data_IF_575727591657
#
_entry.id   IF_575727591657
#
_cell.length_a   1.000
_cell.length_b   1.000
_cell.length_c   1.000
_cell.angle_alpha   90.00
_cell.angle_beta   90.00
_cell.angle_gamma   90.00
#
_symmetry.space_group_name_H-M   'P 1'
#
loop_
_entity.id
_entity.type
_entity.pdbx_description
1 polymer ?
#
# COMPACT_ATOMS: atom_id res chain seq x y z
N UNK A 1 7.34 -28.55 -2.77
CA UNK A 1 7.93 -27.14 -2.95
C UNK A 1 7.84 -25.90 -3.04
N UNK A 2 6.44 -25.64 -3.95
CA UNK A 2 5.93 -24.39 -4.94
C UNK A 2 5.27 -23.15 -3.40
N UNK A 3 4.75 -23.74 -2.77
CA UNK A 3 4.03 -22.82 -1.68
C UNK A 3 4.43 -21.82 -0.89
N UNK A 4 5.91 -22.25 -0.29
CA UNK A 4 6.68 -21.62 0.75
C UNK A 4 7.55 -20.32 -0.23
N UNK A 5 7.49 -20.72 -1.04
CA UNK A 5 8.05 -19.39 -2.50
C UNK A 5 7.12 -18.21 -2.63
N UNK A 6 5.98 -19.16 -3.11
CA UNK A 6 4.58 -18.07 -3.59
C UNK A 6 4.36 -17.12 -2.35
N UNK A 7 4.12 -17.78 -0.98
CA UNK A 7 3.86 -17.34 0.08
C UNK A 7 4.72 -15.88 0.81
N UNK A 8 6.13 -16.57 0.27
CA UNK A 8 7.03 -15.15 0.27
C UNK A 8 7.38 -14.09 -0.32
N UNK A 9 7.15 -14.47 -2.17
CA UNK A 9 6.84 -13.63 -2.80
C UNK A 9 5.72 -12.70 -2.58
N UNK A 10 4.67 -13.36 -2.31
CA UNK A 10 3.19 -12.37 -1.68
C UNK A 10 3.49 -11.31 -0.88
N UNK A 11 4.31 -11.75 0.13
CA UNK A 11 4.77 -11.11 1.59
C UNK A 11 5.78 -9.86 1.13
N UNK A 12 6.74 -10.14 0.32
CA UNK A 12 7.53 -9.07 -0.59
C UNK A 12 7.03 -8.02 -1.15
N UNK A 13 5.75 -8.70 -1.90
CA UNK A 13 4.85 -7.66 -2.76
C UNK A 13 3.71 -6.79 -2.34
N UNK A 14 3.37 -7.35 -0.69
CA UNK A 14 2.34 -7.04 -0.73
C UNK A 14 1.90 -5.24 -0.06
N UNK A 15 2.67 -4.45 -0.13
CA UNK A 15 2.07 -3.03 -0.20
C UNK A 15 2.16 -2.85 -1.70
N UNK A 16 2.70 -3.18 -2.53
CA UNK A 16 2.21 -2.98 -3.77
C UNK A 16 1.04 -3.88 -4.03
N UNK A 17 0.42 -4.56 -3.29
CA UNK A 17 -0.96 -4.96 -3.52
C UNK A 17 -1.74 -4.27 -3.15
N UNK A 18 -1.63 -3.21 -1.85
CA UNK A 18 -2.45 -2.57 -1.33
C UNK A 18 -2.21 -1.11 -1.79
N UNK A 19 -1.19 -0.73 -2.52
CA UNK A 19 -1.61 -0.02 -3.46
C UNK A 19 -2.25 -0.37 -4.76
N UNK A 20 -1.66 -1.52 -5.30
CA UNK A 20 -3.20 -1.46 -6.68
C UNK A 20 -4.49 -1.97 -6.49
N UNK A 21 -4.85 -2.53 -5.11
CA UNK A 21 -6.22 -2.29 -4.52
C UNK A 21 -6.56 -0.67 -4.09
N UNK A 22 -6.25 0.07 -3.66
CA UNK A 22 -6.47 1.19 -3.64
C UNK A 22 -6.34 1.85 -4.74
N UNK A 23 -5.89 2.20 -5.41
CA UNK A 23 -5.98 2.49 -7.14
C UNK A 23 -7.08 2.17 -7.49
N UNK A 24 -7.39 0.92 -7.49
CA UNK A 24 -8.65 0.28 -8.45
C UNK A 24 -9.97 0.86 -7.72
N UNK A 25 -9.77 0.88 -6.62
CA UNK A 25 -11.01 1.45 -5.22
C UNK A 25 -11.57 2.44 -5.71
N UNK A 26 -10.59 3.65 -6.15
CA UNK A 26 -10.62 5.00 -5.80
C UNK A 26 -10.95 5.25 -6.96
N UNK A 27 -10.69 4.38 -8.08
CA UNK A 27 -10.79 4.58 -9.77
C UNK A 27 -12.62 4.33 -9.67
N UNK A 28 -12.82 3.10 -9.00
CA UNK A 28 -14.18 2.88 -8.94
C UNK A 28 -15.07 3.43 -8.68
N UNK A 29 -14.64 4.78 -7.41
CA UNK A 29 -15.30 5.31 -6.54
C UNK A 29 -15.43 6.38 -7.41
N UNK A 30 -14.48 6.89 -7.97
CA UNK A 30 -14.78 8.04 -9.16
C UNK A 30 -15.92 7.57 -10.00
N UNK A 31 -15.49 6.53 -10.73
CA UNK A 31 -16.33 6.10 -11.94
C UNK A 31 -17.88 6.26 -11.73
N UNK A 32 -18.25 5.40 -10.93
CA UNK A 32 -19.57 5.03 -10.14
C UNK A 32 -20.35 6.44 -9.63
N UNK A 33 -19.62 7.29 -9.23
CA UNK A 33 -19.96 9.02 -8.74
C UNK A 33 -20.41 9.62 -10.24
N UNK A 34 -19.58 9.25 -11.08
CA UNK A 34 -19.74 9.82 -12.73
C UNK A 34 -20.70 9.37 -13.54
N UNK A 35 -21.86 8.29 -12.71
CA UNK A 35 -22.90 7.60 -13.51
C UNK A 35 -24.02 7.71 -12.71
N UNK A 36 -25.23 8.19 -13.29
CA UNK A 36 -26.27 8.62 -12.31
C UNK A 36 -27.18 7.38 -11.81
N UNK A 37 -27.02 6.04 -12.49
CA UNK A 37 -27.31 5.13 -11.83
C UNK A 37 -26.89 4.20 -10.57
N UNK A 38 -25.83 4.67 -10.32
CA UNK A 38 -24.87 3.94 -9.12
C UNK A 38 -24.77 4.19 -7.77
N UNK A 39 -24.65 5.72 -7.70
CA UNK A 39 -23.81 7.11 -6.41
C UNK A 39 -24.93 8.31 -6.53
N UNK A 40 -25.55 8.54 -5.78
CA UNK A 40 -26.27 9.84 -5.84
C UNK A 40 -24.74 11.01 -5.71
N UNK A 41 -24.94 12.09 -6.39
CA UNK A 41 -23.73 12.77 -6.49
C UNK A 41 -23.56 13.77 -5.41
N UNK A 42 -24.58 13.73 -4.01
CA UNK A 42 -24.60 14.22 -2.88
C UNK A 42 -23.88 13.41 -2.25
N UNK A 43 -23.44 12.03 -2.39
CA UNK A 43 -22.29 11.28 -1.44
C UNK A 43 -21.23 11.80 -1.01
N UNK A 44 -20.71 12.15 -0.08
CA UNK A 44 -19.16 12.48 0.43
C UNK A 44 -18.22 11.98 -0.04
N UNK A 45 -17.83 12.44 -1.02
CA UNK A 45 -16.56 11.94 -2.00
C UNK A 45 -15.45 11.99 -1.00
N UNK A 46 -15.44 13.04 -1.18
CA UNK A 46 -13.97 13.20 -0.25
C UNK A 46 -13.56 12.74 1.12
N UNK A 47 -15.11 12.69 1.55
CA UNK A 47 -14.45 11.89 2.93
C UNK A 47 -14.26 10.23 2.84
N UNK A 48 -15.21 9.52 1.74
CA UNK A 48 -14.75 8.38 1.60
C UNK A 48 -13.01 8.36 1.15
N UNK A 49 -12.91 8.95 -0.13
CA UNK A 49 -11.81 8.91 -0.63
C UNK A 49 -10.57 9.33 0.53
N UNK A 50 -10.51 9.94 1.48
CA UNK A 50 -9.63 10.87 2.48
C UNK A 50 -9.87 9.59 3.42
N UNK A 51 -10.91 8.69 3.48
CA UNK A 51 -10.91 7.48 5.05
C UNK A 51 -9.94 6.43 4.10
N UNK A 52 -10.19 5.91 2.73
CA UNK A 52 -9.49 5.32 1.86
C UNK A 52 -7.97 5.13 1.84
N UNK A 53 -7.77 6.66 1.52
CA UNK A 53 -6.24 6.74 1.51
C UNK A 53 -5.36 6.54 2.73
N UNK A 54 -5.89 6.84 4.08
CA UNK A 54 -5.46 6.71 5.17
C UNK A 54 -5.74 5.40 5.42
N UNK A 55 -6.20 4.18 5.38
CA UNK A 55 -6.50 2.90 5.37
C UNK A 55 -5.26 2.55 5.00
N UNK A 56 -5.02 3.18 3.60
CA UNK A 56 -3.84 2.89 2.89
C UNK A 56 -2.80 2.97 3.29
N UNK A 57 -2.57 3.99 3.74
CA UNK A 57 -0.99 4.51 3.96
C UNK A 57 -0.68 3.88 5.59
N UNK A 58 -1.71 3.56 6.38
CA UNK A 58 -1.85 3.35 7.65
C UNK A 58 -1.31 1.57 7.25
N UNK A 59 -1.60 0.53 6.69
CA UNK A 59 -1.19 -0.41 6.07
C UNK A 59 0.02 -0.16 5.55
N UNK A 60 0.30 0.24 4.84
CA UNK A 60 2.03 0.19 4.47
C UNK A 60 2.71 0.70 5.48
N UNK A 61 2.26 1.94 6.18
CA UNK A 61 3.11 2.11 7.32
C UNK A 61 3.51 1.21 7.94
N UNK A 62 2.34 0.44 8.64
CA UNK A 62 2.64 -1.00 9.19
C UNK A 62 3.62 -1.87 8.62
N UNK A 63 3.44 -2.11 7.46
CA UNK A 63 4.33 -3.21 7.06
C UNK A 63 5.48 -2.86 6.73
N UNK A 64 5.70 -1.30 6.62
CA UNK A 64 7.23 -0.81 6.35
C UNK A 64 7.49 -0.69 7.71
N UNK A 65 7.02 -0.84 8.75
CA UNK A 65 7.45 -0.91 10.49
C UNK A 65 7.86 -1.96 10.95
N UNK A 66 6.80 -3.31 10.58
CA UNK A 66 7.88 -4.64 10.75
C UNK A 66 8.62 -4.89 9.98
N UNK A 67 8.72 -4.66 8.31
CA UNK A 67 10.03 -4.62 7.60
C UNK A 67 11.31 -4.05 8.77
N UNK A 68 11.21 -3.07 8.98
CA UNK A 68 12.15 -2.19 9.07
C UNK A 68 12.72 -2.75 10.98
N UNK A 69 11.59 -2.91 11.61
CA UNK A 69 11.81 -4.10 13.34
C UNK A 69 13.12 -4.89 12.75
N UNK A 70 12.32 -5.90 11.74
CA UNK A 70 12.99 -7.16 11.39
C UNK A 70 14.59 -6.68 10.52
N UNK A 71 14.65 -5.96 10.01
CA UNK A 71 16.21 -5.43 9.35
C UNK A 71 16.98 -4.92 10.83
N UNK A 72 16.66 -4.35 11.60
CA UNK A 72 16.64 -4.10 12.86
C UNK A 72 17.84 -4.81 13.82
N UNK A 73 16.85 -5.75 13.89
CA UNK A 73 16.95 -6.82 15.05
C UNK A 73 18.05 -8.06 14.07
N UNK A 74 17.82 -8.33 12.77
CA UNK A 74 18.88 -9.59 12.32
C UNK A 74 20.07 -8.43 11.80
N UNK A 75 20.59 -7.38 12.49
CA UNK A 75 21.55 -6.13 12.61
C UNK A 75 22.23 -6.61 13.40
N UNK A 76 21.44 -6.65 15.05
CA UNK A 76 21.90 -6.87 15.96
C UNK A 76 22.45 -8.52 16.42
N UNK A 77 21.64 -9.30 15.97
CA UNK A 77 22.34 -10.96 15.71
C UNK A 77 23.23 -11.11 14.56
N UNK A 78 23.71 -10.47 13.43
CA UNK A 78 24.73 -10.29 12.53
C UNK A 78 25.82 -10.28 13.00
N UNK A 79 26.21 -9.49 14.42
CA UNK A 79 27.52 -9.69 15.00
C UNK A 79 28.01 -11.42 14.93
N UNK A 80 27.07 -12.60 15.36
CA UNK A 80 27.55 -13.54 15.64
C UNK A 80 27.41 -14.72 15.17
N UNK A 81 27.10 -14.63 13.07
CA UNK A 81 26.52 -15.80 12.73
C UNK A 81 26.65 -15.51 11.24
N UNK A 82 27.92 -15.55 10.34
CA UNK A 82 28.40 -15.91 9.04
C UNK A 82 26.75 -16.27 7.94
N UNK A 83 25.88 -16.26 8.22
CA UNK A 83 24.95 -16.53 7.48
C UNK A 83 24.11 -15.27 6.97
N UNK A 84 24.14 -14.13 7.79
CA UNK A 84 23.55 -12.35 7.68
C UNK A 84 23.61 -11.51 6.67
N UNK A 85 23.03 -12.15 5.26
CA UNK A 85 22.80 -11.34 4.26
C UNK A 85 20.95 -10.90 4.78
N UNK A 86 20.96 -9.82 4.91
CA UNK A 86 19.48 -9.28 4.85
C UNK A 86 18.99 -10.16 3.67
N UNK A 87 17.98 -10.89 3.87
CA UNK A 87 16.93 -11.07 2.96
C UNK A 87 17.03 -10.22 1.94
N UNK A 88 17.23 -10.70 0.78
CA UNK A 88 16.95 -9.63 -0.60
C UNK A 88 15.04 -9.38 -0.31
N UNK A 89 14.45 -9.98 0.35
CA UNK A 89 13.10 -10.21 0.41
C UNK A 89 12.92 -8.88 1.56
N UNK A 90 12.98 -8.91 2.49
CA UNK A 90 13.08 -8.05 3.03
C UNK A 90 13.54 -6.40 3.11
N UNK A 91 14.36 -6.38 1.89
CA UNK A 91 14.29 -4.73 1.31
C UNK A 91 13.57 -4.59 0.33
N UNK A 92 13.21 -5.84 -0.36
CA UNK A 92 11.98 -5.72 -1.42
C UNK A 92 10.93 -4.94 -0.69
N UNK A 93 10.44 -5.49 0.17
CA UNK A 93 9.14 -5.09 0.93
C UNK A 93 9.48 -3.91 1.46
N UNK A 94 10.31 -3.55 2.35
CA UNK A 94 10.82 -2.38 2.37
C UNK A 94 10.29 -1.02 1.26
N UNK A 95 11.40 -1.31 0.43
CA UNK A 95 11.32 -0.28 -0.85
C UNK A 95 9.94 -0.54 -1.69
N UNK A 96 9.05 -1.51 -1.27
CA UNK A 96 7.46 -1.69 -2.07
C UNK A 96 6.63 -1.06 -1.17
N UNK A 97 7.05 -1.02 0.01
CA UNK A 97 6.11 -0.14 1.34
C UNK A 97 6.06 1.03 0.86
N UNK A 98 7.75 1.64 0.70
CA UNK A 98 8.03 3.24 0.37
C UNK A 98 7.48 4.02 -0.65
N UNK A 99 7.07 3.01 -2.29
CA UNK A 99 6.80 3.14 -3.27
C UNK A 99 5.22 3.11 -3.44
N UNK A 100 4.45 2.29 -2.46
CA UNK A 100 3.02 2.31 -2.40
C UNK A 100 2.65 3.33 -1.47
N UNK A 101 3.33 3.76 -0.40
CA UNK A 101 2.97 5.24 -0.41
C UNK A 101 2.83 6.37 -0.88
N UNK A 102 3.97 6.06 -1.54
CA UNK A 102 4.30 7.29 -2.72
C UNK A 102 3.24 7.33 -3.54
N UNK A 103 2.98 6.15 -4.25
CA UNK A 103 1.30 5.61 -5.13
C UNK A 103 0.15 5.81 -4.37
N UNK A 104 0.12 5.89 -3.34
CA UNK A 104 -1.06 6.36 -2.53
C UNK A 104 -0.97 7.73 -2.62
N UNK A 105 -0.25 8.53 -2.26
CA UNK A 105 -0.23 9.79 -2.01
C UNK A 105 -0.53 10.78 -3.34
N UNK A 106 0.16 10.15 -4.18
CA UNK A 106 0.36 10.56 -5.82
C UNK A 106 -1.42 10.37 -6.47
N UNK A 107 -1.91 8.93 -6.10
CA UNK A 107 -2.91 8.94 -6.58
C UNK A 107 -3.93 9.66 -6.03
N UNK A 108 -4.44 10.00 -4.48
CA UNK A 108 -4.81 10.34 -3.45
C UNK A 108 -5.09 12.22 -4.00
N UNK A 109 -3.73 12.76 -3.95
CA UNK A 109 -3.92 14.47 -3.75
C UNK A 109 -4.49 14.65 -4.99
N UNK A 110 -4.37 14.42 -6.33
CA UNK A 110 -5.03 15.32 -7.69
C UNK A 110 -6.59 14.60 -7.62
N UNK A 111 -6.63 13.97 -7.33
CA UNK A 111 -8.51 13.18 -6.75
C UNK A 111 -9.13 13.91 -5.40
N UNK A 112 -8.56 14.32 -4.59
CA UNK A 112 -8.88 15.10 -3.68
C UNK A 112 -8.88 16.87 -3.87
N UNK A 113 -7.81 16.94 -5.06
CA UNK A 113 -8.25 18.23 -5.48
C UNK A 113 -9.24 19.33 -6.80
N UNK A 114 -9.42 17.81 -7.37
CA UNK A 114 -10.49 18.15 -8.29
C UNK A 114 -11.96 17.93 -8.24
N UNK A 115 -12.61 18.85 -8.65
CA UNK A 115 -14.20 18.59 -8.09
C UNK A 115 -14.86 17.88 -9.29
N UNK A 116 -15.45 17.41 -8.08
CA UNK A 116 -16.19 15.92 -8.80
C UNK A 116 -17.11 16.28 -10.34
N UNK A 117 -17.54 14.98 -10.52
CA UNK A 117 -18.45 15.46 -12.08
C UNK A 117 -19.93 16.17 -11.45
N UNK A 118 -19.30 16.89 -12.34
CA UNK A 118 -20.52 18.18 -12.20
C UNK A 118 -20.90 18.48 -14.28
#
# INVERSE_FOLDING_TARGET
>A
MSDRFFIRLLYGTLPLLVWAFHFFAVYLLVAAQCSPALITPQAPRHAMLAMLSVLALGACATLLWRARATLRDGAKDGAKNDANTPRLLDWAQAGGAVLAMLGVIWTSVPVLMIDGCG
#
